data_IF_579895560537
#
_entry.id   IF_579895560537
#
_cell.length_a   1.000
_cell.length_b   1.000
_cell.length_c   1.000
_cell.angle_alpha   90.00
_cell.angle_beta   90.00
_cell.angle_gamma   90.00
#
_symmetry.space_group_name_H-M   'P 1'
#
loop_
_entity.id
_entity.type
_entity.pdbx_description
1 polymer ?
#
# COMPACT_ATOMS: atom_id res chain seq x y z
N UNK A 1 4.23 3.61 -10.37
CA UNK A 1 3.72 2.48 -10.79
C UNK A 1 3.78 1.07 -10.31
N UNK A 2 5.21 1.17 -9.63
CA UNK A 2 5.00 -0.17 -9.17
C UNK A 2 4.00 -0.46 -8.09
N UNK A 3 3.42 -0.03 -6.95
CA UNK A 3 2.43 -0.34 -6.34
C UNK A 3 1.34 -0.39 -7.06
N UNK A 4 0.96 0.11 -8.20
CA UNK A 4 -0.51 -0.01 -9.16
C UNK A 4 -0.25 -1.07 -9.84
N UNK A 5 0.76 -1.62 -10.01
CA UNK A 5 1.03 -3.06 -10.84
C UNK A 5 0.64 -4.45 -9.66
N UNK A 6 1.11 -3.91 -8.30
CA UNK A 6 1.21 -4.43 -7.44
C UNK A 6 -0.22 -5.30 -7.17
N UNK A 7 -1.47 -3.75 -6.85
CA UNK A 7 -2.58 -3.96 -6.89
C UNK A 7 -2.98 -4.47 -7.72
N UNK A 8 -2.79 -4.11 -8.98
CA UNK A 8 -3.71 -4.96 -10.24
C UNK A 8 -3.47 -6.64 -9.98
N UNK A 9 -1.96 -6.86 -9.90
CA UNK A 9 -2.00 -8.34 -10.16
C UNK A 9 -2.87 -8.72 -8.56
N UNK A 10 -2.67 -8.05 -7.90
CA UNK A 10 -3.77 -8.86 -6.44
C UNK A 10 -5.06 -8.93 -6.80
N UNK A 11 -5.64 -7.73 -7.50
CA UNK A 11 -6.83 -7.76 -7.82
C UNK A 11 -7.00 -9.67 -9.05
N UNK A 12 -6.42 -9.85 -9.41
CA UNK A 12 -6.66 -11.02 -10.18
C UNK A 12 -6.22 -12.71 -9.70
N UNK A 13 -6.04 -12.20 -7.95
CA UNK A 13 -5.88 -13.29 -7.16
C UNK A 13 -7.36 -13.44 -6.44
N UNK A 14 -8.62 -14.23 -7.00
CA UNK A 14 -9.35 -14.66 -6.03
C UNK A 14 -9.51 -14.31 -4.93
N UNK A 15 -10.93 -13.69 -4.04
CA UNK A 15 -10.71 -13.90 -2.36
C UNK A 15 -10.39 -15.22 -1.83
N UNK A 16 -9.52 -15.54 -0.91
CA UNK A 16 -9.35 -16.87 -0.18
C UNK A 16 -10.60 -17.27 0.17
N UNK A 17 -11.12 -18.63 -0.19
CA UNK A 17 -12.29 -19.40 0.65
C UNK A 17 -12.49 -18.89 1.67
N UNK A 18 -13.80 -19.13 2.32
CA UNK A 18 -14.09 -18.81 3.58
C UNK A 18 -13.89 -20.68 4.09
N UNK A 19 -13.49 -21.16 3.36
CA UNK A 19 -13.73 -22.93 4.13
C UNK A 19 -12.04 -23.28 3.84
N UNK A 20 -11.52 -23.16 5.50
CA UNK A 20 -10.47 -23.54 5.88
C UNK A 20 -9.23 -24.83 5.20
N UNK A 21 -10.01 -25.85 4.60
CA UNK A 21 -9.63 -26.67 3.99
C UNK A 21 -9.27 -26.42 3.03
N UNK A 22 -9.82 -25.52 2.15
CA UNK A 22 -9.48 -25.42 0.86
C UNK A 22 -8.45 -24.04 0.48
N UNK A 23 -8.07 -23.24 1.65
CA UNK A 23 -7.03 -22.18 1.62
C UNK A 23 -5.58 -22.78 0.64
N UNK A 24 -5.30 -24.24 1.42
CA UNK A 24 -4.10 -24.74 0.72
C UNK A 24 -3.98 -24.89 -0.52
N UNK A 25 -5.21 -24.80 -0.96
CA UNK A 25 -5.56 -25.44 -2.43
C UNK A 25 -5.54 -23.79 -3.41
N UNK A 26 -6.13 -23.16 -2.56
CA UNK A 26 -6.49 -21.56 -2.81
C UNK A 26 -4.66 -21.18 -2.95
N UNK A 27 -3.92 -21.26 -2.24
CA UNK A 27 -2.65 -21.05 -2.42
C UNK A 27 -1.91 -21.60 -3.53
N UNK A 28 -1.56 -23.07 -3.84
CA UNK A 28 -1.15 -23.74 -4.63
C UNK A 28 -1.87 -23.29 -6.28
N UNK A 29 -3.32 -23.09 -6.59
CA UNK A 29 -3.52 -22.69 -7.40
C UNK A 29 -3.26 -20.94 -8.20
N UNK A 30 -3.34 -20.28 -7.27
CA UNK A 30 -2.62 -18.98 -7.03
C UNK A 30 -1.17 -18.71 -6.98
N UNK A 31 -0.23 -19.54 -6.63
CA UNK A 31 0.64 -19.63 -6.04
C UNK A 31 1.95 -18.27 -7.37
N UNK A 32 1.59 -18.48 -8.55
CA UNK A 32 2.58 -17.71 -9.67
C UNK A 32 2.56 -16.35 -9.03
N UNK A 33 0.89 -15.82 -9.28
CA UNK A 33 0.38 -14.46 -8.55
C UNK A 33 0.80 -13.85 -8.00
N UNK A 34 0.47 -14.98 -6.70
CA UNK A 34 1.18 -14.24 -5.51
C UNK A 34 2.75 -14.12 -5.07
N UNK A 35 3.44 -14.52 -5.64
CA UNK A 35 5.13 -14.57 -6.01
C UNK A 35 5.28 -13.57 -6.95
N UNK A 36 4.41 -13.58 -7.74
CA UNK A 36 5.02 -12.02 -8.58
C UNK A 36 4.32 -11.20 -7.82
N UNK A 37 3.20 -10.90 -6.87
CA UNK A 37 2.51 -9.95 -6.53
C UNK A 37 4.03 -9.30 -5.26
N UNK A 38 4.29 -10.56 -4.52
CA UNK A 38 5.30 -10.53 -3.16
C UNK A 38 6.51 -9.70 -3.96
N UNK A 39 7.51 -10.04 -5.35
CA UNK A 39 8.56 -9.53 -5.97
C UNK A 39 8.43 -8.19 -6.30
N UNK A 40 6.95 -7.68 -6.72
CA UNK A 40 6.60 -6.49 -6.81
C UNK A 40 6.68 -5.75 -6.25
N UNK A 41 6.35 -5.80 -4.90
CA UNK A 41 5.85 -5.52 -3.12
C UNK A 41 7.13 -4.82 -3.23
N UNK A 42 8.14 -5.66 -2.58
CA UNK A 42 9.27 -5.70 -2.28
C UNK A 42 10.09 -4.02 -3.05
N UNK A 43 9.71 -4.32 -4.59
CA UNK A 43 10.80 -3.31 -5.27
C UNK A 43 9.84 -1.66 -5.56
N UNK A 44 8.64 -2.39 -5.12
CA UNK A 44 7.64 -0.99 -4.92
C UNK A 44 8.39 -0.32 -3.07
N UNK A 45 8.02 -0.93 -2.47
CA UNK A 45 8.78 -0.58 -1.01
C UNK A 45 10.19 0.17 -1.27
N UNK A 46 11.05 -0.36 -1.95
CA UNK A 46 12.68 0.18 -2.45
C UNK A 46 12.47 1.18 -2.77
N UNK A 47 11.76 1.29 -4.13
CA UNK A 47 11.55 2.61 -4.99
C UNK A 47 10.45 3.70 -4.32
N UNK A 48 9.83 3.41 -3.10
CA UNK A 48 9.57 4.24 -2.75
C UNK A 48 10.05 5.12 -1.67
N UNK A 49 10.93 4.57 -1.10
CA UNK A 49 12.23 5.75 0.12
C UNK A 49 12.47 6.82 -0.64
N UNK A 50 13.04 6.75 -2.07
CA UNK A 50 13.80 7.57 -2.14
C UNK A 50 12.56 8.52 -2.75
N UNK A 51 11.37 8.31 -3.09
CA UNK A 51 10.21 8.98 -3.45
C UNK A 51 9.87 9.61 -2.32
N UNK A 52 9.21 9.26 -1.29
CA UNK A 52 8.96 9.81 -0.38
C UNK A 52 10.30 10.90 0.34
N UNK A 53 11.57 10.75 0.42
CA UNK A 53 12.84 11.64 0.72
C UNK A 53 12.85 12.61 -0.41
N UNK A 54 11.86 12.90 -1.91
CA UNK A 54 11.94 13.85 -3.30
C UNK A 54 11.16 14.70 -2.58
N UNK A 55 9.56 13.83 -1.57
CA UNK A 55 8.29 14.91 -1.55
C UNK A 55 8.60 15.71 -0.26
N UNK A 56 9.56 15.36 0.57
CA UNK A 56 9.40 16.39 1.57
C UNK A 56 11.26 15.92 1.86
N UNK A 57 11.96 17.15 1.98
CA UNK A 57 13.33 16.26 2.44
C UNK A 57 13.44 17.20 3.91
N UNK A 58 14.05 16.46 5.05
CA UNK A 58 14.17 17.22 6.28
C UNK A 58 15.22 18.25 6.39
N UNK A 59 16.59 18.09 5.42
CA UNK A 59 17.75 18.88 5.37
C UNK A 59 17.41 20.10 4.37
N UNK A 60 16.35 20.26 3.84
CA UNK A 60 15.55 21.41 3.11
C UNK A 60 15.24 22.70 4.35
N UNK A 61 15.58 23.77 3.87
CA UNK A 61 15.03 25.05 5.31
C UNK A 61 13.92 25.05 5.24
N UNK A 62 12.72 24.96 4.55
CA UNK A 62 11.44 25.73 4.06
C UNK A 62 10.93 24.25 3.97
N UNK A 63 10.85 23.02 4.37
CA UNK A 63 9.88 22.05 4.38
C UNK A 63 8.89 22.52 5.43
N UNK A 64 7.52 22.46 5.49
CA UNK A 64 6.49 22.76 6.47
C UNK A 64 6.35 21.21 7.47
N UNK A 65 5.94 21.96 8.63
CA UNK A 65 6.01 20.67 8.97
C UNK A 65 5.31 19.39 9.04
N UNK A 66 3.82 19.58 8.84
CA UNK A 66 3.26 18.68 8.37
C UNK A 66 3.86 17.49 7.19
N UNK A 67 4.21 18.33 5.99
CA UNK A 67 5.30 17.37 5.40
C UNK A 67 6.12 16.48 5.97
N UNK A 68 6.88 17.17 6.50
CA UNK A 68 8.06 16.31 7.65
C UNK A 68 7.13 15.23 8.14
N UNK A 69 6.50 15.64 8.96
CA UNK A 69 5.25 14.22 10.10
C UNK A 69 4.65 13.30 8.82
N UNK A 70 4.15 13.90 8.07
CA UNK A 70 3.72 12.68 6.53
C UNK A 70 4.66 12.10 6.18
N UNK A 71 6.05 12.24 6.03
CA UNK A 71 7.25 11.84 5.99
C UNK A 71 7.22 10.52 6.85
N UNK A 72 7.42 11.53 8.05
CA UNK A 72 7.70 9.84 9.35
C UNK A 72 6.81 8.76 9.16
N UNK A 73 5.03 9.23 9.44
CA UNK A 73 4.28 8.31 9.34
C UNK A 73 4.69 7.47 8.01
N UNK A 74 5.22 7.67 6.67
CA UNK A 74 4.98 6.74 6.00
C UNK A 74 6.58 5.61 6.37
N UNK A 75 7.43 6.41 6.86
CA UNK A 75 9.02 5.80 6.50
C UNK A 75 8.87 5.01 7.94
N UNK A 76 7.88 5.21 9.02
CA UNK A 76 8.42 4.61 10.38
C UNK A 76 6.76 3.67 10.50
N UNK A 77 6.29 3.62 9.91
CA UNK A 77 4.85 3.05 9.72
C UNK A 77 4.46 2.10 8.38
N UNK A 78 4.55 3.02 7.57
CA UNK A 78 3.68 2.36 6.18
C UNK A 78 5.03 1.72 5.28
N UNK A 79 6.18 1.79 5.42
CA UNK A 79 7.18 1.01 4.66
C UNK A 79 7.70 0.32 5.59
N UNK A 80 7.54 -0.21 6.96
CA UNK A 80 7.41 -1.52 7.68
C UNK A 80 6.74 -2.34 7.44
N UNK A 81 5.12 -1.69 7.33
CA UNK A 81 4.06 -2.42 7.32
C UNK A 81 3.88 -3.29 5.69
N UNK A 82 4.29 -2.81 4.66
CA UNK A 82 4.14 -3.33 3.70
C UNK A 82 5.56 -4.23 3.62
N UNK A 83 6.72 -4.38 4.27
CA UNK A 83 7.65 -5.15 4.23
C UNK A 83 7.18 -6.22 4.97
N UNK A 84 6.28 -5.83 6.37
CA UNK A 84 5.43 -7.10 6.67
C UNK A 84 4.62 -7.48 5.91
N UNK A 85 3.76 -6.91 4.90
CA UNK A 85 2.91 -7.55 4.07
C UNK A 85 3.69 -8.46 2.94
N UNK A 86 4.38 -8.45 2.41
CA UNK A 86 5.71 -8.89 1.63
C UNK A 86 6.22 -10.06 2.73
N UNK A 87 6.76 -9.91 3.61
CA UNK A 87 6.86 -11.12 4.36
C UNK A 87 6.20 -12.31 4.44
N UNK A 88 4.56 -12.11 4.64
CA UNK A 88 3.55 -12.40 4.58
C UNK A 88 3.12 -13.55 3.97
N UNK A 89 3.46 -12.64 2.37
CA UNK A 89 2.61 -13.16 0.83
C UNK A 89 3.84 -14.50 0.84
N UNK A 90 5.20 -13.81 1.40
CA UNK A 90 6.35 -14.78 1.21
C UNK A 90 6.05 -15.82 1.77
N UNK A 91 5.99 -16.00 3.30
CA UNK A 91 5.65 -17.19 3.18
C UNK A 91 4.66 -18.34 2.95
N UNK A 92 3.27 -17.62 2.60
CA UNK A 92 2.15 -18.36 1.79
C UNK A 92 2.67 -19.26 0.46
N UNK A 93 3.67 -18.73 -0.24
CA UNK A 93 4.07 -19.23 -1.44
C UNK A 93 6.03 -19.87 -1.54
N UNK A 94 6.77 -19.43 -0.55
CA UNK A 94 8.10 -19.63 -0.62
C UNK A 94 8.27 -20.94 0.27
N UNK A 95 8.65 -22.30 0.03
CA UNK A 95 8.97 -23.64 1.15
C UNK A 95 9.88 -23.08 1.77
N UNK A 96 10.36 -22.41 2.85
CA UNK A 96 11.75 -21.57 3.71
C UNK A 96 11.60 -22.73 4.34
N UNK A 97 12.82 -23.79 4.46
CA UNK A 97 13.20 -24.68 5.31
C UNK A 97 11.97 -26.11 5.07
N UNK A 98 11.35 -26.19 4.25
CA UNK A 98 10.12 -27.08 3.71
C UNK A 98 8.86 -27.89 5.15
N UNK A 99 9.24 -26.50 5.99
CA UNK A 99 8.07 -26.79 7.36
C UNK A 99 6.64 -26.25 6.41
N UNK A 100 6.26 -27.38 6.37
CA UNK A 100 4.29 -27.54 6.07
C UNK A 100 3.20 -26.25 6.87
N UNK A 101 3.06 -25.38 5.82
CA UNK A 101 1.85 -24.45 6.81
C UNK A 101 0.66 -24.90 7.59
N UNK A 102 0.34 -25.07 8.63
CA UNK A 102 -0.61 -25.63 9.38
C UNK A 102 -1.98 -24.21 8.28
N UNK A 103 -3.23 -25.29 8.27
CA UNK A 103 -4.72 -24.41 8.12
C UNK A 103 -4.38 -23.49 9.23
N UNK A 104 -4.31 -23.28 10.56
CA UNK A 104 -4.55 -22.49 11.50
C UNK A 104 -3.49 -21.15 11.07
N UNK A 105 -2.29 -21.76 10.69
CA UNK A 105 -1.17 -20.76 10.13
C UNK A 105 -1.52 -19.86 9.19
N UNK A 106 -1.82 -20.36 8.00
CA UNK A 106 -2.60 -19.71 6.84
C UNK A 106 -3.42 -18.85 7.07
N UNK A 107 -4.43 -19.47 7.81
CA UNK A 107 -5.46 -18.33 8.36
C UNK A 107 -5.03 -17.15 8.95
N UNK A 108 -4.12 -17.53 10.31
CA UNK A 108 -3.27 -16.24 11.02
C UNK A 108 -3.12 -15.32 9.78
N UNK A 109 -1.89 -15.80 8.79
CA UNK A 109 -1.10 -14.71 7.43
C UNK A 109 -2.18 -13.95 7.00
N UNK A 110 -2.85 -14.75 6.58
CA UNK A 110 -4.25 -14.02 5.69
C UNK A 110 -5.12 -12.68 6.39
N UNK A 111 -5.01 -13.23 7.81
CA UNK A 111 -6.12 -12.16 8.76
C UNK A 111 -5.28 -11.48 9.42
N UNK A 112 -3.88 -11.89 9.36
CA UNK A 112 -2.85 -10.44 9.45
C UNK A 112 -2.51 -9.43 9.19
N UNK A 113 -2.60 -9.77 7.17
CA UNK A 113 -1.96 -9.57 5.94
C UNK A 113 -3.52 -8.30 5.79
N UNK A 114 -4.91 -9.08 6.26
CA UNK A 114 -5.59 -8.07 5.94
C UNK A 114 -5.99 -6.79 6.97
N UNK A 115 -5.47 -6.92 8.50
CA UNK A 115 -5.11 -6.23 9.26
C UNK A 115 -4.13 -5.48 8.74
N UNK A 116 -2.99 -5.65 8.63
CA UNK A 116 -1.62 -5.14 7.89
C UNK A 116 -1.91 -3.87 6.96
N UNK A 117 -3.16 -4.30 5.70
CA UNK A 117 -3.42 -3.45 5.01
C UNK A 117 -4.29 -2.58 5.30
N UNK A 118 -5.55 -2.75 6.31
CA UNK A 118 -6.18 -1.85 6.78
C UNK A 118 -5.34 -0.67 7.66
N UNK A 119 -4.12 -0.78 7.86
CA UNK A 119 -3.47 0.02 8.97
C UNK A 119 -2.77 0.85 7.54
N UNK A 120 -2.33 0.28 6.77
CA UNK A 120 -1.53 0.94 6.16
C UNK A 120 -2.66 1.95 5.40
N UNK A 121 -3.71 1.45 4.87
CA UNK A 121 -4.55 2.24 4.29
C UNK A 121 -4.87 3.36 4.70
N UNK A 122 -5.28 3.53 6.39
CA UNK A 122 -5.70 4.52 7.22
C UNK A 122 -4.28 5.61 7.72
N UNK A 123 -3.03 4.95 7.76
CA UNK A 123 -1.94 6.04 7.72
C UNK A 123 -1.43 6.46 6.11
N UNK A 124 -1.84 6.26 5.66
CA UNK A 124 -1.65 6.38 3.76
C UNK A 124 -2.16 8.06 3.81
N UNK A 125 -3.82 7.81 4.42
CA UNK A 125 -4.70 8.26 4.23
C UNK A 125 -4.33 9.52 4.78
N UNK A 126 -3.52 9.97 5.97
CA UNK A 126 -3.36 10.88 6.95
C UNK A 126 -2.57 11.49 6.44
N UNK A 127 -1.58 10.99 5.80
CA UNK A 127 -0.32 11.15 5.20
C UNK A 127 -0.10 11.74 4.19
N UNK A 128 -1.60 11.46 3.14
CA UNK A 128 -2.05 12.15 1.97
C UNK A 128 -2.63 13.72 2.26
N UNK A 129 -3.42 13.55 3.19
CA UNK A 129 -4.20 14.69 3.62
C UNK A 129 -2.96 15.58 3.87
N UNK A 130 -2.08 15.12 4.36
CA UNK A 130 -1.18 16.15 5.48
C UNK A 130 0.08 17.32 4.17
N UNK A 131 0.75 16.04 3.10
CA UNK A 131 0.61 16.28 2.04
C UNK A 131 0.39 17.48 1.01
N UNK A 132 -1.14 16.90 1.39
CA UNK A 132 -1.89 17.73 0.43
C UNK A 132 -2.20 18.97 0.82
N UNK A 133 -1.90 19.35 2.08
CA UNK A 133 -2.56 20.32 3.28
C UNK A 133 -1.27 21.51 2.94
N UNK A 134 0.42 20.78 3.12
CA UNK A 134 1.35 20.97 2.62
C UNK A 134 1.92 21.94 1.47
N UNK A 135 1.32 21.19 -0.17
CA UNK A 135 1.71 21.34 -0.97
C UNK A 135 0.78 22.64 -1.83
N UNK A 136 -0.15 22.79 -0.75
CA UNK A 136 -2.06 23.63 -1.54
C UNK A 136 -1.32 25.29 -1.69
N UNK A 137 -0.15 26.04 -1.39
CA UNK A 137 0.24 27.23 -1.28
C UNK A 137 0.96 26.89 -2.49
N UNK A 138 1.95 25.93 -2.93
CA UNK A 138 2.86 25.46 -4.10
C UNK A 138 1.99 26.27 -5.22
N UNK A 139 2.96 26.26 -6.67
CA UNK A 139 2.45 26.24 -8.35
C UNK A 139 1.69 24.94 -8.50
N UNK A 140 0.51 25.26 -8.57
CA UNK A 140 -0.07 24.07 -8.77
C UNK A 140 -0.53 23.53 -7.73
N UNK A 141 -0.17 23.81 -6.34
CA UNK A 141 -1.04 22.69 -5.05
C UNK A 141 -2.21 22.76 -4.99
N UNK A 142 -3.42 23.48 -5.60
CA UNK A 142 -4.61 23.60 -5.97
C UNK A 142 -5.17 21.91 -6.70
N UNK A 143 -4.31 22.11 -7.52
CA UNK A 143 -4.77 20.61 -8.01
C UNK A 143 -4.37 19.15 -7.12
N UNK A 144 -3.22 19.24 -6.85
CA UNK A 144 -2.68 18.55 -5.95
C UNK A 144 -3.62 18.14 -4.76
N UNK A 145 -4.26 19.57 -4.15
CA UNK A 145 -4.79 19.50 -2.68
C UNK A 145 -6.27 18.50 -2.94
N UNK A 146 -6.73 19.08 -4.24
CA UNK A 146 -8.08 18.52 -4.48
C UNK A 146 -8.27 17.21 -4.80
N UNK A 147 -7.33 16.47 -5.51
CA UNK A 147 -6.52 15.32 -5.48
C UNK A 147 -6.54 14.54 -4.47
N UNK A 148 -5.86 14.93 -3.56
CA UNK A 148 -5.19 14.51 -1.96
C UNK A 148 -6.92 14.02 -0.91
N UNK A 149 -7.49 15.13 -1.21
CA UNK A 149 -8.82 14.69 -0.82
C UNK A 149 -9.74 13.68 -1.33
N UNK A 150 -9.86 13.58 -2.35
CA UNK A 150 -10.07 12.36 -3.11
C UNK A 150 -9.60 11.04 -2.91
N UNK A 151 -7.79 10.89 -2.73
CA UNK A 151 -7.19 9.62 -2.39
C UNK A 151 -7.03 9.39 -1.20
N UNK A 152 -7.07 10.88 0.17
CA UNK A 152 -7.56 10.33 1.22
C UNK A 152 -9.22 9.56 1.80
N UNK A 153 -10.18 10.50 1.01
CA UNK A 153 -11.17 9.92 1.22
C UNK A 153 -11.41 7.88 0.35
N UNK A 154 -10.74 7.61 -0.64
CA UNK A 154 -10.61 6.41 -0.55
C UNK A 154 -9.51 5.41 -0.15
N UNK A 155 -8.52 6.43 0.19
CA UNK A 155 -7.75 5.04 1.41
C UNK A 155 -8.54 5.21 2.27
N UNK A 156 -9.05 5.89 3.15
CA UNK A 156 -10.27 5.57 3.92
C UNK A 156 -11.62 4.55 3.86
N UNK A 157 -11.74 4.58 2.40
CA UNK A 157 -12.91 3.45 2.26
C UNK A 157 -12.05 2.22 1.75
N UNK A 158 -10.72 2.15 1.79
CA UNK A 158 -10.01 0.94 1.81
C UNK A 158 -9.55 0.08 2.51
N UNK A 159 -9.66 1.56 3.85
CA UNK A 159 -9.00 0.70 5.13
C UNK A 159 -10.05 -1.04 5.54
N UNK A 160 -11.34 -0.66 4.75
CA UNK A 160 -12.06 -1.49 4.86
C UNK A 160 -12.50 -2.63 4.46
N UNK A 161 -11.38 -3.10 3.61
CA UNK A 161 -10.87 -3.84 2.41
C UNK A 161 -11.85 -5.22 2.29
N UNK A 162 -12.54 -5.68 3.30
CA UNK A 162 -13.11 -6.80 3.71
C UNK A 162 -14.56 -6.78 3.53
N UNK A 163 -15.23 -5.38 3.60
CA UNK A 163 -16.62 -5.26 3.24
C UNK A 163 -16.75 -4.95 1.73
N UNK A 164 -15.82 -4.45 1.12
CA UNK A 164 -15.38 -3.77 -0.10
C UNK A 164 -15.42 -5.11 -1.48
N UNK A 165 -16.21 -4.77 -2.79
CA UNK A 165 -16.10 -5.65 -3.42
C UNK A 165 -14.42 -5.50 -4.46
N UNK A 166 -14.02 -6.61 -4.51
CA UNK A 166 -12.78 -6.55 -5.53
C UNK A 166 -12.66 -5.32 -6.26
N UNK A 167 -13.28 -5.07 -6.60
CA UNK A 167 -13.26 -3.76 -8.05
C UNK A 167 -13.13 -2.31 -7.41
N UNK A 168 -13.91 -2.53 -6.25
CA UNK A 168 -14.36 -1.26 -5.90
C UNK A 168 -13.47 -0.61 -4.19
N UNK A 169 -12.15 -1.99 -4.14
CA UNK A 169 -10.82 -2.07 -3.37
C UNK A 169 -10.05 -1.73 -4.59
N UNK A 170 -9.51 -1.89 -5.57
CA UNK A 170 -8.79 -1.92 -6.36
C UNK A 170 -8.50 -0.36 -6.72
N UNK A 171 -9.91 0.20 -7.43
CA UNK A 171 -10.03 1.64 -7.49
C UNK A 171 -9.78 2.14 -6.22
N UNK A 172 -9.74 1.97 -5.04
CA UNK A 172 -9.43 2.82 -4.04
C UNK A 172 -8.12 2.60 -3.33
N UNK A 173 -7.54 1.32 -3.89
CA UNK A 173 -6.12 1.66 -3.23
C UNK A 173 -5.20 2.20 -5.01
N UNK A 174 -5.68 2.16 -6.01
CA UNK A 174 -5.00 3.19 -7.20
C UNK A 174 -4.93 4.40 -7.00
N UNK A 175 -5.56 4.76 -6.09
CA UNK A 175 -6.10 6.59 -5.54
C UNK A 175 -4.26 6.50 -5.13
N UNK A 176 -3.62 5.79 -4.22
CA UNK A 176 -2.51 6.17 -3.92
C UNK A 176 -1.53 6.62 -4.50
N UNK A 177 -1.13 5.72 -5.94
CA UNK A 177 0.14 5.71 -7.10
C UNK A 177 -0.42 6.64 -8.11
N UNK A 178 -1.68 7.00 -8.04
CA UNK A 178 -2.29 7.98 -8.83
C UNK A 178 -1.98 9.01 -8.38
N UNK A 179 -2.16 9.83 -6.61
CA UNK A 179 -1.68 10.65 -5.88
C UNK A 179 -0.12 11.01 -5.80
N UNK A 180 0.52 9.95 -5.93
CA UNK A 180 1.66 10.11 -6.33
C UNK A 180 2.61 10.72 -7.29
N UNK A 181 2.24 10.18 -8.66
CA UNK A 181 2.22 11.14 -9.40
C UNK A 181 1.93 12.12 -9.64
N UNK A 182 0.59 12.83 -9.55
CA UNK A 182 0.39 14.13 -9.75
C UNK A 182 1.08 14.83 -8.43
N UNK A 183 1.47 14.39 -7.31
CA UNK A 183 2.29 15.71 -6.49
C UNK A 183 3.79 15.62 -7.11
N UNK A 184 4.37 14.68 -7.68
CA UNK A 184 5.78 14.50 -7.83
C UNK A 184 5.78 15.69 -9.59
N UNK A 185 4.58 15.23 -10.22
CA UNK A 185 4.49 16.59 -11.48
C UNK A 185 4.47 17.79 -11.34
N UNK A 186 4.11 18.08 -9.85
CA UNK A 186 4.20 19.50 -9.25
C UNK A 186 5.20 20.13 -8.94
N UNK A 187 6.11 19.24 -8.25
CA UNK A 187 7.65 19.31 -7.37
C UNK A 187 8.62 19.56 -8.47
N UNK A 188 8.44 19.43 -9.65
CA UNK A 188 9.52 19.50 -11.04
C UNK A 188 9.18 20.70 -11.73
N UNK A 189 8.17 21.90 -11.20
CA UNK A 189 8.19 22.81 -11.88
C UNK A 189 8.05 24.83 -11.02
#
# INVERSE_FOLDING_TARGET
MLFASYYVVFYLIPSPPNEVSQLSKWILDWKIYLQIADEILIFAVLAFIPSIYQLANPWRKEEPPAALFASGLIFLLVLPMFVLVDLLIGRLVYPVNVYPLGEETIVFLLSLQVGTMHMISLVLALAILLYSISFRKRKGGGFVFAFGIFAFGFQMIASYSWILSPELLLVCQLSFPIWLVFVQSVEQV
#
